data_IF_287642291148
#
_entry.id   IF_287642291148
#
_cell.length_a   1.000
_cell.length_b   1.000
_cell.length_c   1.000
_cell.angle_alpha   90.00
_cell.angle_beta   90.00
_cell.angle_gamma   90.00
#
_symmetry.space_group_name_H-M   'P 1'
#
loop_
_entity.id
_entity.type
_entity.pdbx_description
1 polymer ?
#
# COMPACT_ATOMS: atom_id res chain seq x y z
N UNK A 1 4.29 -11.45 7.56
CA UNK A 1 3.80 -10.53 7.92
C UNK A 1 4.38 -9.38 6.86
N UNK A 2 3.42 -9.10 5.65
CA UNK A 2 3.71 -8.41 4.92
C UNK A 2 3.31 -7.74 4.80
N UNK A 3 3.49 -6.20 4.85
CA UNK A 3 2.51 -4.90 5.34
C UNK A 3 3.00 -3.76 3.56
N UNK A 4 2.09 -3.90 2.54
CA UNK A 4 2.08 -3.58 1.92
C UNK A 4 1.32 -1.83 1.47
N UNK A 5 2.24 -0.89 1.21
CA UNK A 5 1.69 0.51 1.00
C UNK A 5 1.76 0.63 -0.74
N UNK A 6 0.63 1.19 -0.26
CA UNK A 6 0.17 1.73 -2.38
C UNK A 6 -0.11 3.14 -2.26
N UNK A 7 0.88 4.17 -3.04
CA UNK A 7 0.50 5.01 -3.41
C UNK A 7 -0.21 5.25 -4.65
N UNK A 8 -1.36 5.57 -4.37
CA UNK A 8 -2.44 5.62 -5.98
C UNK A 8 -2.60 7.12 -6.39
N UNK A 9 -2.17 7.35 -7.83
CA UNK A 9 -1.91 8.60 -8.19
C UNK A 9 -2.99 8.29 -10.03
N UNK A 10 -2.90 9.20 -10.97
CA UNK A 10 -4.15 8.85 -11.44
C UNK A 10 -3.64 8.18 -12.48
N UNK A 11 -2.06 7.71 -13.05
CA UNK A 11 -1.66 7.13 -14.16
C UNK A 11 -1.27 6.08 -13.38
N UNK A 12 -0.44 5.55 -12.41
CA UNK A 12 0.19 4.77 -11.56
C UNK A 12 0.05 4.74 -10.45
N UNK A 13 0.30 3.64 -9.74
CA UNK A 13 0.55 3.32 -8.70
C UNK A 13 2.10 2.82 -7.69
N UNK A 14 2.44 3.09 -6.97
CA UNK A 14 4.12 2.85 -6.41
C UNK A 14 3.57 2.08 -5.05
N UNK A 15 4.35 0.90 -5.27
CA UNK A 15 4.00 -0.06 -4.39
C UNK A 15 5.14 -0.25 -3.39
N UNK A 16 4.97 -0.24 -1.75
CA UNK A 16 6.47 -0.99 -1.00
C UNK A 16 6.07 -2.06 -0.16
N UNK A 17 6.66 -2.68 -0.06
CA UNK A 17 6.59 -3.65 1.03
C UNK A 17 7.55 -3.77 1.96
N UNK A 18 6.95 -4.38 3.45
CA UNK A 18 7.89 -3.77 4.71
C UNK A 18 7.69 -5.07 5.64
N UNK A 19 8.27 -5.79 6.17
CA UNK A 19 7.97 -6.70 6.89
C UNK A 19 8.39 -6.27 8.23
N UNK A 20 8.07 -6.59 9.41
CA UNK A 20 8.25 -6.18 11.04
C UNK A 20 9.70 -5.49 11.20
N UNK A 21 9.31 -4.37 12.14
CA UNK A 21 10.89 -4.17 12.10
C UNK A 21 10.99 -2.74 10.89
N UNK A 22 10.32 -2.56 10.04
CA UNK A 22 11.07 -1.88 8.84
C UNK A 22 11.51 -2.61 8.10
N UNK A 23 11.80 -4.12 7.75
CA UNK A 23 12.73 -4.85 7.18
C UNK A 23 11.81 -4.26 5.42
N UNK A 24 12.77 -4.04 4.66
CA UNK A 24 12.58 -4.03 3.43
C UNK A 24 12.62 -5.20 2.30
N UNK A 25 11.42 -5.69 2.40
CA UNK A 25 11.17 -7.09 1.34
C UNK A 25 11.67 -6.61 -0.31
N UNK A 26 11.37 -5.67 -0.70
CA UNK A 26 11.90 -5.43 -1.89
C UNK A 26 11.64 -3.91 -2.25
N UNK A 27 12.78 -3.05 -3.15
CA UNK A 27 12.38 -1.82 -3.28
C UNK A 27 11.41 -1.50 -3.88
N UNK A 28 11.04 -0.05 -3.85
CA UNK A 28 9.34 0.42 -4.35
C UNK A 28 9.54 0.05 -5.51
N UNK A 29 8.42 0.08 -6.15
CA UNK A 29 7.96 -0.41 -7.78
C UNK A 29 6.67 0.57 -8.24
N UNK A 30 6.94 0.40 -9.30
CA UNK A 30 5.30 1.06 -10.19
C UNK A 30 4.76 0.00 -10.92
N UNK A 31 3.26 0.24 -10.54
CA UNK A 31 2.53 -0.51 -11.50
C UNK A 31 1.54 0.36 -12.11
N UNK A 32 0.98 -0.19 -13.46
CA UNK A 32 0.25 0.82 -14.27
C UNK A 32 -1.17 0.20 -13.86
N UNK A 33 -2.18 1.05 -14.35
CA UNK A 33 -3.69 0.65 -13.92
C UNK A 33 -4.31 -0.02 -15.05
N UNK A 34 -3.94 -0.65 -15.80
CA UNK A 34 -4.69 -1.33 -16.69
C UNK A 34 -4.24 -2.56 -16.00
N UNK A 35 -5.23 -3.62 -17.09
CA UNK A 35 -5.56 -4.99 -16.52
C UNK A 35 -4.27 -5.91 -16.29
N UNK A 36 -3.34 -5.31 -17.56
CA UNK A 36 -1.74 -6.19 -17.39
C UNK A 36 -1.22 -5.90 -15.98
N UNK A 37 -1.30 -4.40 -15.69
CA UNK A 37 -0.56 -4.00 -14.40
C UNK A 37 -0.98 -4.71 -13.33
N UNK A 38 -2.19 -4.20 -13.04
CA UNK A 38 -3.25 -4.87 -11.86
C UNK A 38 -2.92 -6.66 -11.59
N UNK A 39 -2.79 -7.31 -12.97
CA UNK A 39 -2.57 -8.13 -12.62
C UNK A 39 -1.10 -8.76 -12.23
N UNK A 40 -0.39 -7.99 -12.89
CA UNK A 40 1.19 -8.61 -12.45
C UNK A 40 1.19 -7.77 -10.46
N UNK A 41 0.22 -6.92 -10.30
CA UNK A 41 0.64 -6.17 -8.79
C UNK A 41 -0.04 -8.08 -8.27
N UNK A 42 -0.98 -8.33 -8.36
CA UNK A 42 -1.49 -9.96 -7.89
C UNK A 42 -1.10 -10.64 -7.69
N UNK A 43 -0.29 -11.01 -8.75
CA UNK A 43 0.54 -12.01 -8.59
C UNK A 43 1.84 -11.83 -7.99
N UNK A 44 2.23 -10.37 -8.00
CA UNK A 44 3.55 -10.23 -7.26
C UNK A 44 3.34 -10.41 -5.77
N UNK A 45 2.13 -10.08 -4.68
CA UNK A 45 1.31 -9.94 -4.24
C UNK A 45 1.12 -11.36 -3.06
N UNK A 46 0.81 -12.19 -4.12
CA UNK A 46 -0.15 -13.20 -3.55
C UNK A 46 1.29 -14.17 -4.10
N UNK A 47 3.01 -14.10 -4.10
CA UNK A 47 3.93 -14.66 -4.07
C UNK A 47 4.37 -14.32 -3.03
N UNK A 48 4.77 -13.55 -2.00
CA UNK A 48 4.44 -13.07 -0.79
C UNK A 48 4.75 -14.21 0.08
N UNK A 49 5.77 -14.81 1.07
CA UNK A 49 5.09 -15.82 2.09
C UNK A 49 4.60 -14.95 3.59
N UNK A 50 3.80 -15.46 4.33
CA UNK A 50 3.03 -15.43 5.21
C UNK A 50 1.93 -14.61 5.06
N UNK A 51 1.50 -13.93 6.24
CA UNK A 51 0.03 -12.95 5.70
C UNK A 51 0.30 -11.79 5.51
N UNK A 52 -0.34 -11.21 4.42
CA UNK A 52 -0.30 -9.75 3.23
C UNK A 52 -1.48 -8.90 3.42
N UNK A 53 -1.38 -7.87 4.12
CA UNK A 53 -2.27 -6.92 3.86
C UNK A 53 -1.80 -5.47 3.33
N UNK A 54 -2.76 -5.04 2.56
CA UNK A 54 -2.59 -3.90 1.83
C UNK A 54 -3.19 -2.84 2.14
N UNK A 55 -2.69 -1.64 2.15
CA UNK A 55 -3.20 -0.15 2.86
C UNK A 55 -2.88 0.67 1.76
N UNK A 56 -4.19 1.60 1.44
CA UNK A 56 -4.14 2.65 0.77
C UNK A 56 -4.61 4.10 0.97
N UNK A 57 -4.05 5.04 0.68
CA UNK A 57 -4.95 6.12 0.88
C UNK A 57 -6.37 6.26 0.20
N UNK A 58 -7.61 6.27 0.75
CA UNK A 58 -9.25 6.34 -0.32
C UNK A 58 -9.38 8.29 -0.79
N UNK A 59 -7.85 8.62 -1.70
CA UNK A 59 -7.90 9.66 -2.03
C UNK A 59 -8.66 9.50 -3.58
N UNK A 60 -8.89 10.77 -4.02
CA UNK A 60 -9.66 10.87 -5.81
C UNK A 60 -10.33 9.65 -5.69
N UNK A 61 -10.09 9.19 -7.25
CA UNK A 61 -11.41 8.31 -7.74
C UNK A 61 -10.49 6.55 -8.10
N UNK A 62 -8.83 6.61 -8.22
CA UNK A 62 -8.17 6.00 -8.61
C UNK A 62 -8.03 4.51 -7.89
N UNK A 63 -8.18 4.82 -6.59
CA UNK A 63 -8.39 3.90 -5.47
C UNK A 63 -8.58 2.84 -5.54
N UNK A 64 -10.36 3.33 -5.83
CA UNK A 64 -10.86 2.58 -6.07
C UNK A 64 -11.12 0.99 -6.90
N UNK A 65 -10.83 1.45 -8.21
CA UNK A 65 -10.05 0.13 -9.46
C UNK A 65 -9.13 -0.62 -8.60
N UNK A 66 -8.27 0.07 -7.97
CA UNK A 66 -6.97 -0.60 -7.83
C UNK A 66 -7.71 -1.35 -6.49
N UNK A 67 -8.14 -0.72 -5.37
CA UNK A 67 -8.68 -2.02 -4.47
C UNK A 67 -9.86 -3.05 -4.70
N UNK A 68 -10.67 -2.67 -5.60
CA UNK A 68 -11.04 -3.63 -6.28
C UNK A 68 -10.56 -4.77 -6.85
N UNK A 69 -9.66 -4.42 -7.29
CA UNK A 69 -8.97 -5.42 -8.67
C UNK A 69 -8.16 -6.70 -7.18
N UNK A 70 -7.75 -5.99 -6.00
CA UNK A 70 -7.30 -6.99 -4.98
C UNK A 70 -8.04 -7.45 -4.12
N UNK A 71 -8.93 -7.09 -3.90
CA UNK A 71 -10.10 -7.31 -3.37
C UNK A 71 -10.85 -8.98 -3.89
N UNK A 72 -11.31 -8.60 -4.98
CA UNK A 72 -11.75 -9.74 -6.06
C UNK A 72 -10.37 -10.51 -6.08
N UNK A 73 -9.41 -10.99 -6.24
CA UNK A 73 -8.25 -11.47 -6.31
C UNK A 73 -7.72 -12.28 -4.81
N UNK A 74 -8.82 -11.95 -3.42
CA UNK A 74 -8.76 -13.03 -2.57
C UNK A 74 -7.74 -12.10 -1.41
N UNK A 75 -7.37 -10.78 -1.85
CA UNK A 75 -5.91 -9.97 -1.01
C UNK A 75 -7.17 -9.34 0.16
N UNK A 76 -5.93 -9.44 1.33
CA UNK A 76 -6.70 -8.30 2.24
C UNK A 76 -6.20 -6.97 1.83
N UNK A 77 -7.50 -6.21 1.74
CA UNK A 77 -6.77 -4.77 1.42
C UNK A 77 -7.63 -3.77 1.84
N UNK A 78 -6.98 -2.54 2.29
CA UNK A 78 -7.58 -1.50 3.49
C UNK A 78 -7.68 -0.48 2.77
N UNK A 79 -8.59 0.93 2.66
CA UNK A 79 -8.27 2.26 2.32
C UNK A 79 -8.64 2.95 3.51
N UNK A 80 -7.67 3.50 3.82
CA UNK A 80 -7.63 4.40 5.03
C UNK A 80 -7.75 6.11 4.57
N UNK A 81 -8.41 6.73 5.73
CA UNK A 81 -8.21 8.19 5.52
C UNK A 81 -7.00 8.71 5.33
N UNK A 82 -6.94 9.52 4.42
CA UNK A 82 -5.61 10.79 4.48
C UNK A 82 -5.24 11.14 5.35
N UNK A 83 -5.89 11.16 6.27
CA UNK A 83 -5.87 12.40 7.48
C UNK A 83 -4.87 11.66 8.58
N UNK A 84 -5.08 10.11 8.36
CA UNK A 84 -4.49 9.39 9.45
C UNK A 84 -2.93 8.93 8.74
N UNK A 85 -2.41 9.02 7.82
CA UNK A 85 -1.57 8.95 7.04
C UNK A 85 -0.84 9.92 7.17
N UNK A 86 -1.31 11.01 6.83
CA UNK A 86 -0.80 12.57 7.19
C UNK A 86 -0.17 13.00 8.55
N UNK A 87 -1.32 12.23 9.15
CA UNK A 87 -0.24 12.70 10.98
C UNK A 87 0.18 11.14 11.60
N UNK A 88 0.37 10.24 10.80
CA UNK A 88 1.63 8.79 10.81
C UNK A 88 3.05 9.80 10.69
N UNK A 89 4.00 9.82 11.18
CA UNK A 89 4.85 10.50 11.28
C UNK A 89 5.68 11.39 11.30
N UNK A 90 4.30 12.68 11.71
CA UNK A 90 4.27 14.05 11.72
C UNK A 90 5.79 14.83 12.53
N UNK A 91 5.81 13.92 13.28
CA UNK A 91 7.11 14.23 14.30
C UNK A 91 8.85 14.26 12.93
N UNK A 92 8.48 13.35 12.01
CA UNK A 92 9.61 13.57 10.71
C UNK A 92 10.16 14.76 10.57
N UNK A 93 11.77 14.64 10.46
CA UNK A 93 12.32 16.06 10.45
C UNK A 93 12.76 15.69 9.01
N UNK A 94 12.51 15.01 8.44
CA UNK A 94 12.35 15.07 6.67
C UNK A 94 10.74 15.61 5.98
N UNK A 95 10.89 16.07 4.92
CA UNK A 95 10.10 17.04 4.57
C UNK A 95 9.87 16.25 2.57
N UNK A 96 10.53 15.15 2.74
CA UNK A 96 11.10 14.61 1.28
C UNK A 96 9.83 13.90 1.09
N UNK A 97 8.88 14.79 -0.01
CA UNK A 97 7.96 14.02 -0.92
C UNK A 97 8.29 13.40 -2.26
N UNK A 98 7.95 11.76 -2.55
CA UNK A 98 8.18 11.22 -3.28
C UNK A 98 7.25 9.65 -3.06
N UNK A 99 6.38 9.83 -4.12
CA UNK A 99 5.67 8.38 -4.30
C UNK A 99 6.10 7.05 -3.70
N UNK A 100 7.71 7.00 -3.75
CA UNK A 100 8.27 6.00 -3.26
C UNK A 100 8.26 6.41 -1.49
N UNK A 101 8.60 7.23 -1.27
CA UNK A 101 8.68 7.54 0.06
C UNK A 101 7.09 7.68 1.16
N UNK A 102 6.31 7.86 -0.05
CA UNK A 102 5.05 7.60 0.42
C UNK A 102 4.40 6.38 0.81
N UNK A 103 5.07 5.65 -0.19
CA UNK A 103 4.21 3.94 -0.57
C UNK A 103 5.40 3.66 1.16
N UNK A 104 6.12 3.69 0.59
CA UNK A 104 7.16 3.53 2.20
C UNK A 104 6.14 4.40 3.65
N UNK A 105 6.04 4.98 3.76
CA UNK A 105 5.36 5.44 4.94
C UNK A 105 3.96 4.67 5.01
N UNK A 106 2.97 4.67 3.91
CA UNK A 106 1.93 3.79 4.64
C UNK A 106 2.17 2.56 4.32
N UNK A 107 3.01 1.78 4.63
CA UNK A 107 3.31 0.39 4.53
C UNK A 107 3.90 0.42 6.15
N UNK A 108 4.84 1.19 6.59
CA UNK A 108 4.81 1.76 7.71
C UNK A 108 3.40 1.44 8.97
N UNK A 109 2.47 2.66 8.26
CA UNK A 109 1.16 2.82 9.18
C UNK A 109 0.48 1.31 8.93
N UNK A 110 0.65 0.64 8.25
CA UNK A 110 0.28 -1.03 7.90
C UNK A 110 1.08 -1.66 9.04
N UNK A 111 1.94 -1.41 8.77
CA UNK A 111 3.11 -2.27 10.39
C UNK A 111 2.70 -2.06 11.94
N UNK A 112 2.64 -0.61 11.81
CA UNK A 112 2.24 -0.29 13.10
C UNK A 112 0.97 -0.38 13.77
N UNK A 113 -0.12 -0.18 12.60
CA UNK A 113 -1.43 -0.54 12.98
C UNK A 113 -1.83 -1.56 12.41
N UNK A 114 -1.63 -2.97 12.14
CA UNK A 114 -1.87 -3.83 11.76
C UNK A 114 -3.31 -4.48 12.23
N UNK A 115 -3.61 -4.80 13.95
CA UNK A 115 -4.37 -5.58 14.45
C UNK A 115 -5.81 -4.43 13.81
N UNK A 116 -5.28 -3.17 13.81
CA UNK A 116 -6.57 -2.48 13.42
C UNK A 116 -7.34 -2.29 11.98
N UNK A 117 -6.45 -2.53 11.51
CA UNK A 117 -6.79 -3.30 10.09
C UNK A 117 -7.80 -3.58 9.55
N UNK A 118 -8.78 -2.85 8.37
CA UNK A 118 -9.92 -3.62 7.95
C UNK A 118 -9.89 -3.85 7.52
N UNK A 119 -10.08 -5.34 5.86
CA UNK A 119 -10.42 -5.61 4.87
C UNK A 119 -11.75 -5.15 4.29
N UNK A 120 -11.29 -4.29 2.92
CA UNK A 120 -12.41 -4.24 1.73
C UNK A 120 -13.20 -3.01 2.85
N UNK A 121 -12.77 -1.82 3.13
CA UNK A 121 -13.94 -1.05 3.91
C UNK A 121 -14.39 0.45 2.65
#
# INVERSE_FOLDING_TARGET
MNAVGIDVSSRKSTVAVLRPLGEVVCLPFDVTHDIAGLASLVEKLKALDGETRVVMEHTGRYYEAVEKALHEAGLFVCAVNPLLIKEYGANSLRRVKTDKADAIKIARYALDNWADLRDFT
#
